data_IF_650294250747
#
_entry.id   IF_650294250747
#
_cell.length_a   1.000
_cell.length_b   1.000
_cell.length_c   1.000
_cell.angle_alpha   90.00
_cell.angle_beta   90.00
_cell.angle_gamma   90.00
#
_symmetry.space_group_name_H-M   'P 1'
#
loop_
_entity.id
_entity.type
_entity.pdbx_description
1 polymer ?
#
# COMPACT_ATOMS: atom_id res chain seq x y z
N UNK A 1 6.35 -0.23 1.71
CA UNK A 1 6.46 -1.41 0.57
C UNK A 1 5.45 -2.00 0.35
N UNK A 2 5.15 -3.07 0.21
CA UNK A 2 4.25 -4.09 -0.59
C UNK A 2 3.40 -4.49 0.92
N UNK A 3 2.58 -3.69 1.43
CA UNK A 3 1.30 -3.76 1.85
C UNK A 3 1.36 -5.23 2.72
N UNK A 4 2.13 -5.96 3.28
CA UNK A 4 2.64 -7.17 3.97
C UNK A 4 2.02 -6.98 5.66
N UNK A 5 1.92 -6.13 5.83
CA UNK A 5 1.68 -5.78 7.46
C UNK A 5 0.16 -6.03 7.85
N UNK A 6 -0.19 -6.82 8.53
CA UNK A 6 -1.12 -7.87 8.44
C UNK A 6 -1.83 -6.54 9.99
N UNK A 7 -3.85 -6.22 10.07
CA UNK A 7 -4.31 -6.01 11.03
C UNK A 7 -3.66 -6.01 12.58
N UNK A 8 -3.75 -7.22 12.77
CA UNK A 8 -3.25 -7.63 13.98
C UNK A 8 -1.71 -7.26 14.51
N UNK A 9 -1.03 -8.08 13.20
CA UNK A 9 0.84 -7.17 13.85
C UNK A 9 1.05 -6.05 13.47
N UNK A 10 0.03 -5.65 13.28
CA UNK A 10 0.21 -3.84 13.33
C UNK A 10 -0.19 -3.03 14.71
N UNK A 11 -1.11 -4.18 15.52
CA UNK A 11 -1.43 -3.55 16.92
C UNK A 11 -0.25 -3.91 17.54
N UNK A 12 0.49 -5.59 17.21
CA UNK A 12 1.85 -5.82 17.88
C UNK A 12 2.75 -4.76 17.96
N UNK A 13 3.23 -4.79 16.66
CA UNK A 13 4.31 -3.61 15.92
C UNK A 13 4.32 -2.57 16.55
N UNK A 14 3.27 -1.82 16.60
CA UNK A 14 3.09 -0.35 16.94
C UNK A 14 3.20 0.01 18.46
N UNK A 15 2.05 -1.11 18.96
CA UNK A 15 2.02 -1.08 20.71
C UNK A 15 3.84 -1.02 21.48
N UNK A 16 4.87 -2.26 21.03
CA UNK A 16 5.88 -2.13 20.79
C UNK A 16 6.94 -1.16 20.57
N UNK A 17 6.74 -0.70 19.93
CA UNK A 17 7.17 0.64 19.75
C UNK A 17 7.06 2.09 20.57
N UNK A 18 5.90 2.16 20.55
CA UNK A 18 5.34 3.27 21.77
C UNK A 18 6.49 2.94 22.89
N UNK A 19 6.02 1.34 23.53
CA UNK A 19 7.00 0.81 25.07
C UNK A 19 7.84 1.35 24.76
N UNK A 20 8.68 0.84 23.73
CA UNK A 20 10.37 0.93 23.47
C UNK A 20 10.84 2.51 22.88
N UNK A 21 10.10 3.31 22.08
CA UNK A 21 10.74 4.57 21.71
C UNK A 21 9.94 5.42 22.09
N UNK A 22 10.71 6.98 22.37
CA UNK A 22 9.57 8.02 23.10
C UNK A 22 9.70 9.24 21.97
N UNK A 23 9.63 8.58 20.51
CA UNK A 23 9.67 9.63 19.06
C UNK A 23 8.03 9.23 18.58
N UNK A 24 7.64 10.08 17.52
CA UNK A 24 6.22 9.68 17.03
C UNK A 24 6.65 9.03 15.84
N UNK A 25 5.66 7.88 15.72
CA UNK A 25 5.47 7.11 14.92
C UNK A 25 4.99 7.35 13.55
N UNK A 26 5.43 6.75 12.44
CA UNK A 26 4.19 6.91 11.33
C UNK A 26 4.37 6.36 10.73
N UNK A 27 3.14 5.60 9.94
CA UNK A 27 3.10 4.42 9.21
C UNK A 27 2.74 4.53 8.27
N UNK A 28 3.88 4.12 7.23
CA UNK A 28 3.41 3.80 5.81
C UNK A 28 2.84 2.61 5.36
N UNK A 29 1.95 2.40 4.50
CA UNK A 29 1.95 1.15 4.16
C UNK A 29 1.09 1.43 2.39
N UNK A 30 1.37 0.17 1.18
CA UNK A 30 0.52 0.25 0.38
C UNK A 30 -0.89 -0.68 0.26
N UNK A 31 -1.79 -0.41 -0.40
CA UNK A 31 -3.39 -1.27 -0.01
C UNK A 31 -3.22 -2.00 -1.25
N UNK A 32 -2.26 -3.10 -1.51
CA UNK A 32 -1.79 -4.07 -2.52
C UNK A 32 -3.09 -5.18 -2.56
N UNK A 33 -3.11 -5.15 -1.45
CA UNK A 33 -4.10 -6.76 -0.27
C UNK A 33 -5.42 -6.22 -0.50
N UNK A 34 -5.71 -4.62 -0.76
CA UNK A 34 -7.14 -4.05 0.04
C UNK A 34 -7.31 -4.44 1.59
N UNK A 35 -6.30 -4.63 2.00
CA UNK A 35 -6.55 -5.26 3.71
C UNK A 35 -5.89 -3.65 4.56
N UNK A 36 -5.18 -2.76 3.93
CA UNK A 36 -4.52 -1.92 4.74
C UNK A 36 -5.06 -0.64 5.53
N UNK A 37 -6.70 -0.61 5.16
CA UNK A 37 -7.42 0.05 5.50
C UNK A 37 -7.66 -0.58 7.48
N UNK A 38 -8.03 -1.70 7.40
CA UNK A 38 -8.03 -2.35 8.66
C UNK A 38 -6.90 -2.42 8.88
N UNK A 39 -5.49 -1.98 8.52
CA UNK A 39 -4.65 -2.09 9.25
C UNK A 39 -4.26 -0.71 10.20
N UNK A 40 -4.71 0.45 9.28
CA UNK A 40 -4.75 1.12 10.16
C UNK A 40 -5.17 2.02 11.11
N UNK A 41 -6.72 0.93 11.10
CA UNK A 41 -7.45 1.27 12.20
C UNK A 41 -6.61 0.60 13.26
N UNK A 42 -6.00 -0.69 13.18
CA UNK A 42 -4.98 -1.15 14.51
C UNK A 42 -4.49 -0.80 14.42
N UNK A 43 -3.66 0.42 13.58
CA UNK A 43 -2.56 1.03 14.22
C UNK A 43 -3.12 2.00 15.07
N UNK A 44 -3.95 2.88 14.72
CA UNK A 44 -4.77 3.52 15.54
C UNK A 44 -4.92 3.64 16.73
N UNK A 45 -5.75 2.59 16.84
CA UNK A 45 -6.08 2.10 18.11
C UNK A 45 -5.00 1.52 18.69
N UNK A 46 -3.34 0.88 18.67
CA UNK A 46 -2.05 0.90 19.09
C UNK A 46 -1.23 2.34 19.01
N UNK A 47 -2.15 3.50 19.09
CA UNK A 47 -1.57 5.05 19.20
C UNK A 47 -0.48 5.12 18.14
N UNK A 48 -0.53 4.85 16.89
CA UNK A 48 0.15 5.14 15.76
C UNK A 48 0.16 6.76 15.78
N UNK A 49 0.71 7.34 15.56
CA UNK A 49 1.44 8.94 15.67
C UNK A 49 0.76 9.70 14.56
N UNK A 50 1.19 9.00 13.13
CA UNK A 50 0.56 9.38 11.74
C UNK A 50 0.42 8.38 10.90
N UNK A 51 -0.50 8.47 9.92
CA UNK A 51 -0.78 7.19 8.78
C UNK A 51 -0.42 8.14 7.08
N UNK A 52 -0.19 7.56 6.07
CA UNK A 52 0.34 7.86 5.13
C UNK A 52 -1.53 7.84 4.18
N UNK A 53 -1.95 8.66 3.58
CA UNK A 53 -2.74 8.46 2.89
C UNK A 53 -2.80 9.03 1.12
N UNK A 54 -4.08 8.43 0.50
CA UNK A 54 -3.76 9.23 -0.72
C UNK A 54 -5.00 9.61 -1.19
N UNK A 55 -5.24 10.48 -2.09
CA UNK A 55 -6.63 11.35 -2.34
C UNK A 55 -7.41 10.30 -3.03
N UNK A 56 -8.82 9.91 -3.04
CA UNK A 56 -9.49 9.06 -3.49
C UNK A 56 -9.00 8.39 -5.10
N UNK A 57 -9.37 9.32 -5.89
CA UNK A 57 -8.70 9.27 -7.17
C UNK A 57 -7.51 8.71 -7.74
N UNK A 58 -6.43 8.63 -6.53
CA UNK A 58 -4.91 8.08 -6.73
C UNK A 58 -5.03 7.24 -5.28
N UNK A 59 -6.16 6.44 -4.88
CA UNK A 59 -5.77 5.54 -4.12
C UNK A 59 -5.61 4.28 -4.20
N UNK A 60 -5.69 3.25 -3.05
CA UNK A 60 -6.24 1.63 -3.48
C UNK A 60 -5.27 1.38 -4.06
N UNK A 61 -5.25 -0.23 -4.55
CA UNK A 61 -4.07 -0.96 -5.39
C UNK A 61 -2.72 -0.55 -4.74
N UNK A 62 -1.72 -0.49 -5.60
CA UNK A 62 -0.69 -0.46 -5.52
C UNK A 62 -0.76 0.95 -4.44
N UNK A 63 -1.44 1.68 -4.15
CA UNK A 63 -1.17 3.43 -3.76
C UNK A 63 -1.69 2.91 -2.37
N UNK A 64 -1.28 3.99 -1.41
CA UNK A 64 -1.66 3.90 0.12
C UNK A 64 -3.45 4.40 -0.03
N UNK A 65 -4.06 3.73 1.08
CA UNK A 65 -5.70 3.69 1.61
C UNK A 65 -6.26 4.99 0.97
N UNK A 66 -7.22 4.49 0.80
CA UNK A 66 -8.16 5.88 0.19
C UNK A 66 -8.22 7.05 1.83
N UNK A 67 -8.24 8.32 1.47
CA UNK A 67 -7.72 9.47 2.37
C UNK A 67 -9.51 9.42 3.17
N UNK A 68 -10.23 9.87 2.07
CA UNK A 68 -11.79 10.01 2.22
C UNK A 68 -12.48 8.85 3.01
N UNK A 69 -12.05 7.90 2.84
CA UNK A 69 -12.23 6.39 3.38
C UNK A 69 -12.14 6.20 4.51
N UNK A 70 -10.63 6.81 5.07
CA UNK A 70 -9.82 6.91 6.29
C UNK A 70 -10.81 7.86 7.31
N UNK A 71 -11.08 8.94 6.42
CA UNK A 71 -11.44 10.21 7.60
C UNK A 71 -13.07 9.36 7.71
N UNK A 72 -13.47 9.15 6.98
CA UNK A 72 -15.02 8.67 7.36
C UNK A 72 -14.87 7.59 8.33
N UNK A 73 -14.16 6.29 8.59
CA UNK A 73 -13.88 5.43 9.25
C UNK A 73 -13.86 6.11 10.45
N UNK A 74 -13.13 7.31 11.03
CA UNK A 74 -12.16 7.49 12.09
C UNK A 74 -13.86 8.91 12.41
N UNK A 75 -14.68 8.92 11.89
CA UNK A 75 -15.78 9.89 11.92
C UNK A 75 -16.34 9.37 13.44
N UNK A 76 -16.63 10.38 14.47
CA UNK A 76 -17.12 10.08 15.67
C UNK A 76 -16.43 8.85 16.76
N UNK A 77 -15.10 8.84 16.21
CA UNK A 77 -14.19 8.20 16.99
C UNK A 77 -13.10 9.40 17.84
N UNK A 78 -12.75 8.67 19.31
CA UNK A 78 -11.89 9.68 19.92
C UNK A 78 -10.49 10.33 19.24
N UNK A 79 -9.82 9.84 18.43
CA UNK A 79 -8.93 10.28 17.79
C UNK A 79 -9.12 10.65 15.88
N UNK A 80 -10.39 11.25 16.23
CA UNK A 80 -10.68 11.97 14.59
C UNK A 80 -10.11 13.14 14.43
N UNK A 81 -9.69 13.79 13.67
CA UNK A 81 -10.08 14.98 12.62
C UNK A 81 -10.80 15.85 12.23
N UNK A 82 -10.70 16.55 12.23
CA UNK A 82 -12.02 17.49 11.59
C UNK A 82 -11.66 17.84 10.21
N UNK A 83 -12.13 17.49 9.04
CA UNK A 83 -12.21 17.46 8.16
C UNK A 83 -13.31 17.35 6.90
N UNK A 84 -13.10 18.44 6.21
CA UNK A 84 -13.87 18.89 4.95
C UNK A 84 -14.06 17.68 4.41
N UNK A 85 -15.42 17.08 4.19
CA UNK A 85 -15.19 15.85 3.07
C UNK A 85 -15.39 16.55 1.94
N UNK A 86 -16.61 17.65 1.64
CA UNK A 86 -16.83 18.34 0.46
C UNK A 86 -15.54 18.65 -0.33
N UNK A 87 -14.66 19.14 0.53
CA UNK A 87 -13.43 19.40 -0.38
C UNK A 87 -12.32 18.68 -0.42
N UNK A 88 -12.60 17.60 0.06
CA UNK A 88 -11.49 16.08 -0.28
C UNK A 88 -11.94 15.70 -1.21
N UNK A 89 -13.44 15.35 -1.14
CA UNK A 89 -14.33 14.82 -2.52
C UNK A 89 -14.36 16.16 -3.73
N UNK A 90 -13.83 17.21 -3.56
CA UNK A 90 -13.49 18.07 -4.86
C UNK A 90 -12.19 17.48 -5.07
N UNK A 91 -10.99 17.51 -4.12
CA UNK A 91 -9.88 17.32 -4.70
C UNK A 91 -9.63 16.02 -4.99
N UNK A 92 -9.89 14.87 -4.79
CA UNK A 92 -10.26 13.81 -5.31
C UNK A 92 -11.09 13.63 -6.71
N UNK A 93 -12.26 14.52 -7.22
CA UNK A 93 -12.39 14.76 -8.16
C UNK A 93 -11.67 15.03 -9.29
N UNK A 94 -10.19 16.34 -9.21
CA UNK A 94 -9.99 16.99 -9.68
C UNK A 94 -8.60 15.94 -10.46
N UNK A 95 -8.29 15.39 -9.12
CA UNK A 95 -7.03 14.30 -9.50
C UNK A 95 -7.78 12.60 -10.69
N UNK A 96 -8.94 12.80 -10.19
CA UNK A 96 -9.67 11.73 -10.70
C UNK A 96 -9.54 11.98 -12.76
N UNK A 97 -10.22 13.41 -12.98
CA UNK A 97 -10.22 13.80 -14.02
C UNK A 97 -9.08 14.20 -14.64
N UNK A 98 -7.97 14.39 -13.89
CA UNK A 98 -6.48 14.63 -13.96
C UNK A 98 -5.69 13.30 -14.62
N UNK A 99 -6.13 12.32 -13.97
CA UNK A 99 -5.27 11.02 -14.03
C UNK A 99 -5.66 10.43 -15.68
N UNK A 100 -7.05 10.72 -15.89
CA UNK A 100 -7.32 10.48 -17.60
C UNK A 100 -6.32 11.11 -18.34
N UNK A 101 -5.63 12.05 -18.09
CA UNK A 101 -4.55 12.67 -19.05
C UNK A 101 -3.25 11.34 -19.23
N UNK A 102 -3.03 10.76 -18.29
CA UNK A 102 -2.19 9.62 -17.56
C UNK A 102 -2.49 8.21 -18.10
N UNK A 103 -3.65 8.20 -18.55
CA UNK A 103 -4.40 6.52 -19.52
C UNK A 103 -3.01 5.83 -20.18
N UNK A 104 -2.48 6.31 -20.92
CA UNK A 104 -1.16 5.42 -20.92
C UNK A 104 -0.32 4.48 -20.43
N UNK A 105 -0.23 5.19 -19.05
CA UNK A 105 1.02 4.88 -18.24
C UNK A 105 0.00 4.17 -17.34
N UNK A 106 -1.83 3.72 -17.05
CA UNK A 106 -1.93 2.98 -16.39
C UNK A 106 -1.44 1.42 -16.26
N UNK A 107 -1.71 0.97 -14.43
CA UNK A 107 -1.03 0.01 -14.22
C UNK A 107 -1.97 -1.55 -14.80
N UNK A 108 -3.29 -1.51 -15.01
CA UNK A 108 -4.48 -2.05 -15.84
C UNK A 108 -4.59 -2.91 -14.72
N UNK A 109 -4.23 -2.68 -13.58
CA UNK A 109 -4.93 -3.43 -12.27
C UNK A 109 -6.24 -3.08 -11.87
N UNK A 110 -7.02 -3.86 -11.83
CA UNK A 110 -8.86 -3.92 -11.46
C UNK A 110 -9.00 -4.02 -10.02
N UNK A 111 -7.88 -4.58 -9.35
CA UNK A 111 -8.37 -4.94 -7.95
C UNK A 111 -6.83 -5.52 -6.94
N UNK A 112 -7.25 -5.19 -5.79
CA UNK A 112 -6.22 -5.43 -5.28
C UNK A 112 -5.59 -7.18 -4.78
N UNK A 113 -5.08 -7.78 -4.61
CA UNK A 113 -4.88 -8.88 -4.48
C UNK A 113 -3.51 -9.36 -3.01
N UNK A 114 -4.87 -10.56 -2.61
CA UNK A 114 -3.80 -11.58 -1.65
C UNK A 114 -2.69 -11.46 -1.93
N UNK A 115 -2.24 -12.51 -3.11
CA UNK A 115 -0.99 -12.83 -3.67
C UNK A 115 0.01 -12.13 -3.42
N UNK A 116 0.13 -10.86 -2.92
CA UNK A 116 1.37 -10.42 -2.06
C UNK A 116 2.21 -10.89 -1.26
N UNK A 117 0.99 -11.68 -0.32
CA UNK A 117 1.44 -12.40 1.26
C UNK A 117 2.49 -13.54 0.47
N UNK A 118 2.30 -13.89 -0.96
CA UNK A 118 3.11 -15.40 -1.20
C UNK A 118 4.54 -14.72 -1.69
N UNK A 119 4.01 -13.62 -2.70
CA UNK A 119 5.30 -13.22 -3.43
C UNK A 119 6.34 -12.03 -2.78
N UNK A 120 5.72 -11.62 -2.43
CA UNK A 120 5.92 -9.93 -1.44
C UNK A 120 6.93 -8.71 -2.50
N UNK A 121 6.48 -9.05 -3.60
CA UNK A 121 6.54 -7.75 -5.04
C UNK A 121 6.09 -6.50 -4.35
N UNK A 122 7.04 -5.92 -4.33
CA UNK A 122 6.07 -4.14 -3.96
C UNK A 122 5.18 -3.83 -5.12
N UNK A 123 4.41 -2.90 -5.13
CA UNK A 123 3.08 -2.61 -5.59
C UNK A 123 4.20 -1.65 -6.82
N UNK A 124 4.57 -0.95 -6.52
CA UNK A 124 5.30 -0.04 -7.94
C UNK A 124 6.52 -1.37 -8.65
N UNK A 125 7.09 -2.44 -8.21
CA UNK A 125 7.53 -2.92 -8.75
C UNK A 125 7.05 -4.04 -9.95
N UNK A 126 5.87 -4.79 -8.97
CA UNK A 126 4.62 -4.87 -10.47
C UNK A 126 3.98 -4.50 -11.16
N UNK A 127 3.76 -3.04 -11.32
CA UNK A 127 3.11 -2.28 -12.37
C UNK A 127 4.37 -1.90 -13.08
N UNK A 128 5.54 -1.85 -12.40
CA UNK A 128 6.39 -1.65 -13.63
C UNK A 128 6.92 -2.97 -14.48
N UNK A 129 7.07 -4.01 -13.57
CA UNK A 129 7.48 -5.17 -14.07
C UNK A 129 7.20 -6.04 -15.29
N UNK A 130 5.88 -5.85 -15.46
CA UNK A 130 4.59 -6.42 -16.65
C UNK A 130 4.58 -5.68 -17.99
N UNK A 131 5.02 -4.38 -18.20
CA UNK A 131 5.10 -4.24 -19.35
C UNK A 131 6.59 -4.16 -19.51
N UNK A 132 7.67 -4.24 -18.68
CA UNK A 132 8.60 -4.43 -18.76
C UNK A 132 8.75 -6.38 -19.40
N UNK A 133 8.14 -7.34 -18.86
CA UNK A 133 8.05 -8.88 -19.22
C UNK A 133 7.52 -8.58 -20.49
N UNK A 134 6.25 -7.86 -20.89
CA UNK A 134 6.03 -7.67 -22.12
C UNK A 134 7.04 -7.17 -23.15
N UNK A 135 7.32 -6.22 -22.83
CA UNK A 135 8.25 -5.45 -23.70
C UNK A 135 9.61 -6.47 -24.41
N UNK A 136 9.88 -7.62 -23.38
CA UNK A 136 10.83 -8.68 -23.44
C UNK A 136 10.23 -9.88 -24.22
N UNK A 137 8.68 -9.69 -24.94
CA UNK A 137 8.36 -10.99 -25.22
C UNK A 137 8.09 -12.40 -24.15
N UNK A 138 8.21 -11.71 -23.00
CA UNK A 138 7.89 -12.36 -21.97
C UNK A 138 6.28 -12.41 -21.06
N UNK A 139 5.31 -11.91 -21.58
CA UNK A 139 4.09 -11.41 -21.14
C UNK A 139 3.22 -12.43 -21.15
N UNK A 140 3.28 -13.33 -21.85
CA UNK A 140 2.49 -14.60 -21.86
C UNK A 140 3.09 -15.84 -21.01
N UNK A 141 4.31 -15.51 -20.17
CA UNK A 141 4.93 -16.37 -19.24
C UNK A 141 5.02 -15.92 -17.40
N UNK A 142 3.96 -14.32 -17.43
CA UNK A 142 4.43 -13.85 -16.41
C UNK A 142 4.10 -14.02 -14.58
N UNK A 143 3.47 -15.54 -14.82
CA UNK A 143 2.96 -16.42 -13.81
C UNK A 143 4.97 -16.74 -13.31
N UNK A 144 5.68 -17.03 -14.37
CA UNK A 144 6.71 -17.59 -14.46
C UNK A 144 8.07 -16.58 -13.78
N UNK A 145 7.59 -15.26 -14.29
CA UNK A 145 8.51 -14.14 -13.96
C UNK A 145 8.20 -14.13 -12.24
N UNK A 146 6.93 -13.98 -11.96
CA UNK A 146 6.57 -14.10 -10.59
C UNK A 146 7.14 -15.13 -9.73
N UNK A 147 7.30 -16.06 -9.76
CA UNK A 147 8.08 -17.32 -9.50
C UNK A 147 9.96 -17.27 -9.67
N UNK A 148 9.91 -16.95 -10.46
CA UNK A 148 11.12 -16.45 -10.50
C UNK A 148 11.62 -15.25 -10.02
N UNK A 149 11.19 -14.09 -9.89
CA UNK A 149 11.46 -13.13 -8.97
C UNK A 149 11.26 -13.76 -7.45
N UNK A 150 10.57 -14.55 -6.63
CA UNK A 150 10.79 -15.25 -5.56
C UNK A 150 11.79 -15.77 -5.08
N UNK A 151 12.08 -16.40 -6.07
CA UNK A 151 13.25 -17.63 -6.37
C UNK A 151 14.40 -16.95 -6.58
N UNK A 152 14.96 -15.77 -6.85
CA UNK A 152 16.09 -15.27 -7.46
C UNK A 152 16.54 -13.65 -6.78
N UNK A 153 15.34 -13.15 -6.08
CA UNK A 153 15.55 -12.07 -5.39
C UNK A 153 16.51 -12.35 -3.99
N UNK A 154 15.88 -13.87 -3.40
CA UNK A 154 17.02 -14.01 -2.33
C UNK A 154 18.46 -14.15 -2.79
N UNK A 155 18.50 -14.61 -4.02
CA UNK A 155 20.06 -15.24 -5.03
C UNK A 155 20.55 -13.72 -4.96
N UNK A 156 20.00 -12.72 -5.07
CA UNK A 156 20.68 -11.02 -5.70
C UNK A 156 21.15 -10.25 -4.04
N UNK A 157 19.87 -10.96 -3.39
CA UNK A 157 20.13 -10.10 -1.87
C UNK A 157 20.81 -11.13 -0.85
N UNK A 158 21.84 -11.25 -1.06
CA UNK A 158 22.71 -12.93 -0.81
C UNK A 158 23.62 -12.37 0.70
N UNK A 159 23.82 -11.01 0.75
CA UNK A 159 24.76 -10.64 1.38
C UNK A 159 24.24 -10.56 2.96
N UNK A 160 22.99 -10.70 2.83
CA UNK A 160 22.13 -10.48 4.31
C UNK A 160 20.95 -11.44 4.77
N UNK A 161 21.05 -12.05 5.71
CA UNK A 161 20.04 -12.99 6.03
C UNK A 161 18.71 -13.18 5.93
N UNK A 162 18.18 -11.97 6.02
CA UNK A 162 16.79 -11.60 5.67
C UNK A 162 16.98 -9.85 4.97
N UNK A 163 17.06 -9.91 3.88
CA UNK A 163 17.17 -8.61 2.65
C UNK A 163 15.45 -8.69 2.65
N UNK A 164 15.36 -7.28 3.04
CA UNK A 164 14.13 -6.68 3.22
C UNK A 164 13.87 -6.52 1.29
N UNK A 165 12.66 -6.74 0.70
CA UNK A 165 12.53 -5.96 -0.27
C UNK A 165 12.40 -4.57 -0.38
#
# INVERSE_FOLDING_TARGET
MAGLLKPYAATELVGALKDTVNIPIQLHTHDTSSLQTATYLKAIEAEVDVVDVALGGLSGLTSQPNFNAVVEMMKGQERAHDFDMNMLNQFSNYWEDTREMYYPFESGLKAGTAEVYQHEIPGGQYSNLRPQAIALGLGDRFDDVKKCMRKSMPCLATSSKYPKL
#
